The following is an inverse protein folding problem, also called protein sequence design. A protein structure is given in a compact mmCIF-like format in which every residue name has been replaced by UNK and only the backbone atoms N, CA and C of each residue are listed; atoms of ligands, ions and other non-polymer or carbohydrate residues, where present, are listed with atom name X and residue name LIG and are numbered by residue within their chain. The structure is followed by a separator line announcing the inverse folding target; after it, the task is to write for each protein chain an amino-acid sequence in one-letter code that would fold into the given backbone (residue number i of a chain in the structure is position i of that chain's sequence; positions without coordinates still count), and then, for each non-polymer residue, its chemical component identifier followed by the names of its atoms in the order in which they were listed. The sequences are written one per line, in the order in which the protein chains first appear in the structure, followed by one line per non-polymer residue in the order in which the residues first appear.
data_IF_369678915008
#
_entry.id   IF_369678915008
#
_cell.length_a   1.000
_cell.length_b   1.000
_cell.length_c   1.000
_cell.angle_alpha   90.00
_cell.angle_beta   90.00
_cell.angle_gamma   90.00
#
_symmetry.space_group_name_H-M   'P 1'
#
loop_
_entity.id
_entity.type
_entity.pdbx_description
1 polymer ?
#
# COMPACT_ATOMS: atom_id res chain seq x y z
N UNK A 1 -6.21 -15.30 -2.74
CA UNK A 1 -5.17 -14.45 -2.96
C UNK A 1 -3.57 -14.97 -3.70
N UNK A 2 -3.14 -14.68 -4.53
CA UNK A 2 -2.21 -15.75 -5.28
C UNK A 2 -0.80 -14.65 -5.04
N UNK A 3 0.31 -15.25 -4.19
CA UNK A 3 1.46 -14.91 -3.88
C UNK A 3 2.26 -15.10 -5.00
N UNK A 4 3.16 -13.95 -5.34
CA UNK A 4 4.39 -13.94 -6.62
C UNK A 4 5.12 -15.50 -6.60
N UNK A 5 5.34 -15.96 -5.03
CA UNK A 5 6.01 -17.59 -5.21
C UNK A 5 4.72 -18.34 -5.87
N UNK A 6 3.49 -18.11 -6.43
CA UNK A 6 2.82 -18.97 -7.14
C UNK A 6 1.87 -19.59 -6.31
N UNK A 7 1.78 -19.33 -4.60
CA UNK A 7 1.28 -19.95 -3.82
C UNK A 7 -0.32 -19.44 -3.64
N UNK A 8 -1.21 -20.28 -3.96
CA UNK A 8 -2.85 -19.99 -3.60
C UNK A 8 -3.17 -20.19 -2.63
N UNK A 9 -3.15 -18.71 -1.79
CA UNK A 9 -4.02 -19.05 -0.45
C UNK A 9 -5.52 -18.99 -0.60
N UNK A 10 -6.50 -19.92 -0.16
CA UNK A 10 -7.87 -19.45 -0.70
C UNK A 10 -8.66 -18.84 0.71
N UNK A 11 -9.08 -17.71 0.56
CA UNK A 11 -9.71 -17.15 2.09
C UNK A 11 -10.99 -17.71 2.14
N UNK A 12 -11.47 -18.39 3.41
CA UNK A 12 -12.54 -19.44 3.76
C UNK A 12 -13.53 -18.16 4.58
N UNK A 13 -15.07 -18.37 4.04
CA UNK A 13 -15.89 -17.26 4.37
C UNK A 13 -15.86 -17.34 6.24
N UNK A 14 -15.82 -16.20 6.65
CA UNK A 14 -15.83 -16.16 8.14
C UNK A 14 -14.93 -16.55 8.91
N UNK A 15 -13.79 -16.31 7.92
CA UNK A 15 -11.91 -16.19 8.49
C UNK A 15 -11.89 -14.96 8.28
N UNK A 16 -11.20 -13.91 9.20
CA UNK A 16 -10.21 -13.00 8.93
C UNK A 16 -8.87 -13.45 8.18
N UNK A 17 -8.00 -12.22 7.32
CA UNK A 17 -7.35 -12.49 6.29
C UNK A 17 -6.25 -11.07 6.53
N UNK A 18 -4.85 -10.94 7.09
CA UNK A 18 -4.21 -10.19 6.63
C UNK A 18 -3.96 -10.07 4.90
N UNK A 19 -3.48 -9.04 4.62
CA UNK A 19 -3.22 -8.80 3.30
C UNK A 19 -1.52 -8.34 2.99
N UNK A 20 -0.79 -8.79 2.40
CA UNK A 20 0.43 -8.38 2.32
C UNK A 20 0.56 -7.04 2.27
N UNK A 21 1.31 -6.30 3.38
CA UNK A 21 1.61 -4.71 3.24
C UNK A 21 2.51 -4.14 2.66
N UNK A 22 3.63 -5.16 1.99
CA UNK A 22 5.06 -4.91 2.02
C UNK A 22 5.27 -5.13 0.65
N UNK A 23 4.54 -5.72 -0.17
CA UNK A 23 4.25 -6.25 -1.39
C UNK A 23 3.37 -5.84 -2.21
N UNK A 24 3.18 -6.19 -3.79
CA UNK A 24 1.89 -6.27 -4.57
C UNK A 24 1.50 -7.77 -4.27
N UNK A 25 0.23 -7.97 -4.68
CA UNK A 25 -1.19 -9.15 -4.63
C UNK A 25 -1.38 -8.71 -5.53
N UNK A 26 -2.27 -9.97 -5.65
CA UNK A 26 -3.76 -10.53 -6.61
C UNK A 26 -4.55 -11.36 -5.83
N UNK A 27 -5.73 -10.98 -6.24
CA UNK A 27 -7.01 -12.09 -5.46
C UNK A 27 -7.75 -11.87 -6.19
N UNK A 28 -7.98 -12.87 -6.47
CA UNK A 28 -9.97 -13.21 -7.15
C UNK A 28 -10.69 -13.76 -6.06
N UNK A 29 -12.10 -13.28 -6.23
CA UNK A 29 -13.12 -13.69 -5.96
C UNK A 29 -14.65 -13.44 -6.80
N UNK A 30 -15.67 -14.68 -6.32
CA UNK A 30 -16.73 -14.77 -6.63
C UNK A 30 -17.60 -14.24 -5.70
N UNK A 31 -18.81 -13.83 -5.97
CA UNK A 31 -19.99 -13.19 -5.00
C UNK A 31 -20.15 -13.07 -3.47
N UNK A 32 -18.89 -12.16 -2.78
CA UNK A 32 -19.16 -12.11 -1.46
C UNK A 32 -19.38 -10.74 -0.53
N UNK A 33 -19.56 -10.65 0.64
CA UNK A 33 -19.25 -9.73 1.32
C UNK A 33 -17.94 -9.77 2.22
N UNK A 34 -17.36 -8.61 1.63
CA UNK A 34 -16.21 -7.94 2.23
C UNK A 34 -16.49 -6.88 3.80
N UNK A 35 -15.28 -7.31 4.78
CA UNK A 35 -15.16 -6.02 5.76
C UNK A 35 -14.09 -5.72 5.96
N UNK A 36 -13.31 -4.64 5.14
CA UNK A 36 -12.30 -3.87 5.18
C UNK A 36 -11.51 -3.27 6.72
N UNK A 37 -10.98 -3.49 7.58
CA UNK A 37 -10.59 -3.37 8.69
C UNK A 37 -8.80 -2.55 8.40
N UNK A 38 -8.41 -1.62 8.26
CA UNK A 38 -7.05 -0.60 8.67
C UNK A 38 -7.02 0.07 9.37
N UNK A 39 -5.61 -0.65 10.29
CA UNK A 39 -4.91 -0.07 11.26
C UNK A 39 -3.45 0.33 11.04
N UNK A 40 -3.42 1.58 11.14
CA UNK A 40 -2.21 2.19 11.71
C UNK A 40 -0.85 1.57 12.04
N UNK A 41 -0.31 1.32 11.07
CA UNK A 41 1.07 0.76 11.44
C UNK A 41 1.66 1.36 12.80
N UNK A 42 1.63 2.46 13.22
CA UNK A 42 2.21 2.90 14.22
C UNK A 42 1.21 2.77 15.88
N UNK A 43 -0.10 2.49 15.76
CA UNK A 43 -0.75 1.85 16.94
C UNK A 43 -0.50 0.16 17.00
N UNK A 44 0.00 -0.42 15.56
CA UNK A 44 0.17 -1.97 16.19
C UNK A 44 1.35 -2.16 16.39
N UNK A 45 2.58 -1.26 16.37
CA UNK A 45 3.67 -1.05 16.64
C UNK A 45 3.78 -0.61 18.74
N UNK A 46 2.94 0.03 18.94
CA UNK A 46 3.03 0.80 20.33
C UNK A 46 2.45 -0.22 20.89
N UNK A 47 1.14 -1.19 20.68
CA UNK A 47 0.47 -1.86 20.97
C UNK A 47 1.55 -3.17 21.76
N UNK A 48 1.93 -3.68 20.26
CA UNK A 48 2.88 -4.77 20.51
C UNK A 48 4.22 -4.81 21.34
N UNK A 49 4.37 -3.07 21.57
CA UNK A 49 5.44 -2.94 22.30
C UNK A 49 5.56 -3.31 24.14
N UNK A 50 3.60 -3.08 24.55
CA UNK A 50 3.60 -2.58 25.89
C UNK A 50 4.00 -4.27 26.30
N UNK A 51 4.08 -5.55 25.46
CA UNK A 51 4.50 -6.58 26.36
C UNK A 51 6.06 -7.06 26.37
N UNK A 52 6.89 -5.79 25.97
CA UNK A 52 8.27 -6.19 25.84
C UNK A 52 9.11 -4.75 26.61
N UNK A 53 10.10 -4.78 26.04
CA UNK A 53 10.95 -3.29 26.26
C UNK A 53 10.39 -2.16 25.84
N UNK A 54 9.05 -1.98 25.28
CA UNK A 54 8.54 -0.41 25.38
C UNK A 54 9.00 0.06 23.98
N UNK A 55 9.80 -0.41 23.27
CA UNK A 55 10.36 0.26 22.07
C UNK A 55 9.55 -0.28 21.18
N UNK A 56 8.65 0.54 20.04
CA UNK A 56 7.41 0.25 18.76
C UNK A 56 8.99 -0.10 17.61
N UNK A 57 8.70 -1.30 17.42
CA UNK A 57 9.34 -1.89 15.88
C UNK A 57 8.09 -2.62 14.89
N UNK A 58 8.37 -1.38 13.74
CA UNK A 58 8.09 -2.09 12.24
C UNK A 58 7.42 -4.01 12.52
N UNK A 59 6.23 -3.90 12.12
CA UNK A 59 5.46 -5.28 12.04
C UNK A 59 5.36 -6.15 10.84
N UNK A 60 5.69 -7.42 10.72
CA UNK A 60 5.87 -7.86 9.38
C UNK A 60 4.66 -8.66 9.76
N UNK A 61 3.60 -9.00 9.29
CA UNK A 61 2.76 -10.24 9.45
C UNK A 61 2.76 -11.58 8.33
N UNK A 62 2.47 -12.91 8.94
CA UNK A 62 2.43 -14.10 8.22
C UNK A 62 0.95 -13.88 7.65
N UNK A 63 0.45 -13.07 6.63
CA UNK A 63 -0.26 -13.40 5.59
C UNK A 63 -0.80 -14.82 5.02
N UNK A 64 0.05 -15.53 4.82
CA UNK A 64 0.12 -16.79 4.81
C UNK A 64 -0.67 -17.55 6.26
N UNK A 65 -0.49 -17.37 7.03
CA UNK A 65 -1.23 -17.53 8.62
C UNK A 65 -2.31 -17.66 8.87
N UNK A 66 -3.11 -19.04 9.21
CA UNK A 66 -4.69 -19.03 9.06
C UNK A 66 -5.03 -18.60 10.46
N UNK A 67 -5.94 -17.61 11.05
CA UNK A 67 -6.33 -17.11 12.18
C UNK A 67 -6.67 -18.12 12.77
N UNK A 68 -6.51 -18.42 14.03
CA UNK A 68 -6.62 -19.59 14.85
C UNK A 68 -8.36 -19.26 15.48
N UNK A 69 -8.96 -20.42 15.15
CA UNK A 69 -10.11 -20.38 15.99
C UNK A 69 -10.45 -19.81 16.97
N UNK A 70 -9.69 -20.27 17.93
CA UNK A 70 -9.98 -19.68 19.16
C UNK A 70 -10.16 -17.87 19.42
N UNK A 71 -9.13 -17.17 18.45
CA UNK A 71 -9.14 -16.21 18.44
C UNK A 71 -9.89 -15.51 17.55
N UNK A 72 -10.85 -16.01 16.86
CA UNK A 72 -12.02 -15.58 15.95
C UNK A 72 -13.49 -14.54 16.79
N UNK A 73 -13.58 -15.31 18.09
CA UNK A 73 -14.46 -14.55 18.55
C UNK A 73 -14.09 -13.09 19.24
N UNK A 74 -13.04 -13.07 19.85
CA UNK A 74 -12.53 -12.34 20.44
C UNK A 74 -12.27 -11.00 18.81
N UNK A 75 -11.34 -11.41 18.59
CA UNK A 75 -11.67 -10.70 16.75
C UNK A 75 -13.07 -9.71 16.14
N UNK A 76 -13.82 -10.57 16.21
CA UNK A 76 -14.88 -10.61 15.57
C UNK A 76 -15.93 -9.09 17.12
N UNK A 77 -15.89 -9.63 17.96
CA UNK A 77 -16.40 -8.33 19.09
C UNK A 77 -15.40 -7.24 18.96
N UNK A 78 -14.66 -6.94 18.59
CA UNK A 78 -13.74 -5.98 18.50
C UNK A 78 -13.70 -5.18 17.54
N UNK A 79 -14.04 -5.56 15.89
CA UNK A 79 -15.18 -5.40 14.87
C UNK A 79 -16.36 -4.55 14.81
N UNK A 80 -17.11 -5.65 15.67
CA UNK A 80 -18.39 -4.84 16.01
C UNK A 80 -18.57 -3.98 16.55
N UNK A 81 -17.75 -3.75 17.72
CA UNK A 81 -17.41 -2.77 18.90
C UNK A 81 -17.07 -1.35 17.99
N UNK A 82 -15.97 -1.70 17.22
CA UNK A 82 -15.27 -0.60 16.38
C UNK A 82 -16.47 -0.23 15.68
N UNK A 83 -17.16 -1.13 15.51
CA UNK A 83 -18.28 -0.53 13.94
C UNK A 83 -19.24 -0.16 14.78
N UNK A 84 -19.39 -0.20 16.22
CA UNK A 84 -20.58 0.52 16.94
C UNK A 84 -20.53 1.92 17.01
N UNK A 85 -18.97 1.93 17.42
CA UNK A 85 -18.66 3.16 17.95
C UNK A 85 -18.31 4.35 16.75
N UNK A 86 -18.24 4.05 15.51
CA UNK A 86 -18.64 4.59 14.32
C UNK A 86 -19.70 5.02 13.81
N UNK A 87 -20.70 4.18 14.32
CA UNK A 87 -21.92 4.56 14.02
C UNK A 87 -22.49 5.08 15.27
N UNK A 88 -22.14 5.34 15.93
CA UNK A 88 -22.29 6.26 17.08
C UNK A 88 -22.25 7.54 16.63
N UNK A 89 -21.36 7.75 16.00
CA UNK A 89 -20.97 8.88 15.53
C UNK A 89 -20.60 10.48 16.33
N UNK A 90 -21.04 11.23 16.23
CA UNK A 90 -21.00 12.47 17.55
C UNK A 90 -21.30 12.04 18.79
N UNK A 91 -22.01 11.15 19.34
CA UNK A 91 -22.25 10.75 20.06
C UNK A 91 -21.21 9.43 20.71
N UNK A 92 -20.56 9.08 20.36
CA UNK A 92 -18.91 8.30 20.86
C UNK A 92 -18.01 9.36 21.60
N UNK A 93 -17.85 9.30 22.62
CA UNK A 93 -16.64 10.01 22.89
C UNK A 93 -15.26 9.64 22.96
N UNK A 94 -14.11 10.08 22.80
CA UNK A 94 -13.16 10.34 22.64
C UNK A 94 -11.81 9.29 23.18
N UNK A 95 -12.74 8.55 24.69
CA UNK A 95 -12.08 7.30 25.05
C UNK A 95 -12.87 6.11 24.54
N UNK A 96 -14.03 5.97 23.80
CA UNK A 96 -14.73 4.83 23.44
C UNK A 96 -14.29 4.62 21.85
N UNK A 97 -13.49 5.92 21.26
CA UNK A 97 -13.36 5.85 20.12
C UNK A 97 -11.35 5.23 20.40
N UNK A 98 -11.10 5.45 21.10
CA UNK A 98 -9.57 5.18 21.45
C UNK A 98 -9.05 3.59 21.89
N UNK A 99 -10.27 3.38 22.67
CA UNK A 99 -10.48 1.78 23.35
C UNK A 99 -10.70 1.22 22.14
N UNK A 100 -11.81 1.27 21.51
CA UNK A 100 -12.27 0.94 19.47
C UNK A 100 -10.70 0.52 19.12
N UNK A 101 -10.51 1.64 18.94
CA UNK A 101 -9.30 1.35 17.96
C UNK A 101 -7.93 0.53 18.47
N UNK A 102 -7.49 0.62 19.77
CA UNK A 102 -6.81 -0.36 20.63
C UNK A 102 -7.21 -1.75 20.83
N UNK A 103 -8.79 -1.77 20.62
CA UNK A 103 -9.24 -3.08 21.06
C UNK A 103 -8.84 -3.83 19.27
N UNK A 104 -9.37 -3.20 18.54
CA UNK A 104 -9.14 -4.01 16.98
C UNK A 104 -7.30 -4.26 16.94
N UNK A 105 -6.87 -3.67 17.33
CA UNK A 105 -5.10 -3.88 17.50
C UNK A 105 -4.89 -4.83 18.05
N UNK A 106 -5.11 -4.81 19.40
CA UNK A 106 -4.68 -6.01 20.29
C UNK A 106 -5.33 -7.30 19.80
N UNK A 107 -6.28 -7.40 19.11
CA UNK A 107 -7.08 -8.93 18.73
C UNK A 107 -6.52 -8.83 17.61
N UNK A 108 -6.41 -8.19 16.56
CA UNK A 108 -5.13 -8.32 15.40
C UNK A 108 -4.01 -8.93 15.76
N UNK A 109 -3.11 -8.53 16.51
CA UNK A 109 -2.14 -8.87 17.08
C UNK A 109 -2.23 -10.53 17.71
N UNK A 110 -3.06 -10.38 18.54
CA UNK A 110 -3.42 -11.94 18.97
C UNK A 110 -4.26 -12.89 18.05
N UNK A 111 -4.72 -12.31 16.73
CA UNK A 111 -5.31 -13.78 16.28
C UNK A 111 -4.28 -14.14 14.78
N UNK A 112 -3.18 -12.99 14.30
CA UNK A 112 -2.36 -13.15 13.19
C UNK A 112 -0.76 -13.02 14.05
N UNK A 113 -0.11 -14.33 13.09
CA UNK A 113 1.32 -14.40 13.56
C UNK A 113 1.96 -13.24 12.94
N UNK A 114 3.20 -12.47 13.84
CA UNK A 114 3.25 -11.54 13.30
C UNK A 114 4.92 -11.49 14.35
N UNK A 115 6.30 -10.52 13.46
CA UNK A 115 7.49 -10.78 13.53
C UNK A 115 7.77 -9.37 14.24
N UNK A 116 8.43 -8.93 15.32
CA UNK A 116 9.24 -7.70 15.25
C UNK A 116 10.36 -7.60 13.79
N UNK A 117 10.17 -6.56 13.14
CA UNK A 117 11.41 -6.45 12.32
C UNK A 117 12.83 -5.59 12.75
N UNK A 118 13.90 -5.95 13.33
CA UNK A 118 14.76 -5.05 14.09
C UNK A 118 15.32 -4.73 12.63
N UNK A 119 14.85 -3.39 12.14
CA UNK A 119 15.81 -2.71 11.20
C UNK A 119 16.70 -1.91 11.56
N UNK A 120 18.05 -2.17 11.29
CA UNK A 120 19.45 -1.37 11.69
C UNK A 120 18.66 -0.05 11.79
N UNK A 121 19.06 0.57 12.77
CA UNK A 121 19.27 2.32 13.10
C UNK A 121 19.39 3.11 11.80
N UNK A 122 20.26 2.47 11.38
CA UNK A 122 20.77 3.17 9.53
C UNK A 122 19.78 3.45 8.41
N UNK A 123 18.64 2.57 8.67
CA UNK A 123 17.40 2.22 8.23
C UNK A 123 16.59 3.03 8.46
N UNK A 124 16.11 2.81 9.74
CA UNK A 124 15.12 3.86 10.51
C UNK A 124 15.82 5.07 10.67
N UNK A 125 16.18 5.83 9.71
CA UNK A 125 16.80 7.13 10.05
C UNK A 125 15.25 7.61 9.81
N UNK A 126 15.52 8.77 11.49
CA UNK A 126 14.08 9.27 11.45
C UNK A 126 14.67 10.86 10.16
N UNK A 127 13.38 11.02 10.03
CA UNK A 127 13.62 11.50 8.41
C UNK A 127 13.07 11.43 7.50
N UNK A 128 13.30 9.97 6.84
CA UNK A 128 12.75 9.25 5.68
C UNK A 128 11.14 8.95 5.50
N UNK A 129 10.46 9.17 6.68
CA UNK A 129 9.23 8.82 6.73
C UNK A 129 8.61 9.56 5.90
N UNK A 130 8.57 10.79 5.76
CA UNK A 130 8.22 12.33 4.43
C UNK A 130 8.36 11.63 3.11
N UNK A 131 9.29 10.77 2.93
CA UNK A 131 9.85 10.27 1.75
C UNK A 131 9.02 9.17 1.16
N UNK A 132 8.88 8.04 2.11
CA UNK A 132 7.87 7.42 2.08
C UNK A 132 6.62 7.65 1.76
N UNK A 133 5.78 8.25 2.65
CA UNK A 133 4.63 9.17 2.74
C UNK A 133 4.38 9.39 0.91
N UNK A 134 5.68 9.98 0.29
CA UNK A 134 5.58 10.94 -0.21
C UNK A 134 5.47 9.58 -2.30
N UNK A 135 6.36 8.58 -1.66
CA UNK A 135 6.20 7.52 -2.80
C UNK A 135 5.23 6.98 -2.73
N UNK A 136 4.26 6.47 -1.20
CA UNK A 136 3.14 6.51 -1.26
C UNK A 136 1.95 6.68 -2.24
N UNK A 137 2.04 8.18 -2.41
CA UNK A 137 1.25 9.12 -2.82
C UNK A 137 1.43 8.92 -3.98
N UNK A 138 2.56 9.32 -4.82
CA UNK A 138 3.15 8.94 -5.95
C UNK A 138 2.32 7.41 -6.82
N UNK A 139 2.58 6.44 -5.80
CA UNK A 139 1.95 5.32 -6.70
C UNK A 139 0.70 5.04 -6.04
N UNK A 140 0.26 5.64 -5.52
CA UNK A 140 -1.46 5.63 -5.09
C UNK A 140 -2.03 6.77 -6.49
N UNK A 141 -1.37 7.28 -6.50
CA UNK A 141 -2.25 8.68 -7.50
C UNK A 141 -1.75 8.59 -8.84
N UNK A 142 -0.71 7.60 -9.21
CA UNK A 142 -0.18 7.56 -10.71
C UNK A 142 -1.02 7.92 -11.81
N UNK A 143 -2.20 7.40 -11.88
CA UNK A 143 -2.90 7.76 -12.98
C UNK A 143 -3.67 9.24 -12.81
N UNK A 144 -3.57 9.75 -11.37
CA UNK A 144 -4.16 11.03 -11.76
C UNK A 144 -3.38 12.55 -12.07
N UNK A 145 -4.28 13.68 -12.31
CA UNK A 145 -2.92 15.05 -12.86
C UNK A 145 -2.59 14.86 -11.32
N UNK A 146 -1.26 14.83 -10.93
CA UNK A 146 -0.84 15.32 -9.61
C UNK A 146 0.37 16.34 -9.55
N UNK A 147 0.24 16.92 -8.86
CA UNK A 147 1.55 18.08 -8.61
C UNK A 147 2.35 18.05 -7.33
N UNK A 148 3.28 18.69 -7.65
CA UNK A 148 4.57 19.00 -6.93
C UNK A 148 4.08 19.02 -5.20
N UNK A 149 2.88 20.00 -5.37
CA UNK A 149 2.56 20.58 -4.54
C UNK A 149 1.58 19.97 -3.45
N UNK A 150 0.68 18.51 -4.53
CA UNK A 150 0.04 17.71 -3.70
C UNK A 150 0.73 16.53 -2.88
N UNK A 151 1.92 16.40 -3.59
CA UNK A 151 3.07 15.42 -3.20
C UNK A 151 3.53 15.35 -1.69
N UNK A 152 4.23 17.20 -2.00
CA UNK A 152 4.69 17.74 -1.05
C UNK A 152 3.53 17.86 0.34
N UNK A 153 2.27 18.19 0.21
CA UNK A 153 1.16 17.76 1.32
C UNK A 153 1.30 16.86 1.69
N UNK A 154 0.88 15.66 0.59
CA UNK A 154 0.78 14.25 1.41
C UNK A 154 2.40 13.46 2.17
N UNK A 155 3.33 14.25 1.86
CA UNK A 155 4.19 14.16 2.71
C UNK A 155 4.84 15.02 3.71
N UNK A 156 3.87 16.10 4.32
CA UNK A 156 4.40 17.35 5.40
C UNK A 156 5.61 17.90 5.26
N UNK A 157 5.77 18.21 4.02
CA UNK A 157 7.06 19.26 3.28
C UNK A 157 6.41 20.03 2.37
N UNK A 158 7.92 21.13 2.27
CA UNK A 158 7.63 22.41 1.50
C UNK A 158 8.14 21.49 0.27
N UNK A 159 7.34 22.27 -1.05
CA UNK A 159 7.82 21.64 -2.52
C UNK A 159 9.32 22.17 -2.78
N UNK A 160 10.10 22.55 -1.85
CA UNK A 160 11.58 22.82 -2.00
C UNK A 160 12.26 21.58 -1.25
N UNK A 161 11.66 21.47 -0.01
CA UNK A 161 12.08 20.48 0.76
C UNK A 161 11.82 18.88 0.14
N UNK A 162 10.66 18.53 -0.62
CA UNK A 162 10.31 17.54 -1.17
C UNK A 162 11.78 17.05 -2.34
N UNK A 163 11.26 17.91 -3.34
CA UNK A 163 12.83 18.16 -4.75
C UNK A 163 14.08 18.27 -4.19
N UNK A 164 14.32 18.51 -3.20
CA UNK A 164 15.84 18.52 -2.46
C UNK A 164 16.06 16.63 -2.21
N UNK A 165 14.80 16.18 -1.42
CA UNK A 165 14.73 15.06 -0.36
C UNK A 165 14.69 14.27 -1.33
N UNK A 166 14.03 14.20 -2.89
CA UNK A 166 14.31 13.11 -4.04
C UNK A 166 15.43 13.37 -4.71
N UNK A 167 16.41 14.27 -5.26
CA UNK A 167 17.41 14.34 -5.45
C UNK A 167 18.66 13.87 -4.77
N UNK A 168 18.81 13.67 -3.38
CA UNK A 168 19.41 13.25 -2.71
C UNK A 168 19.57 11.93 -2.52
N UNK A 169 18.10 11.38 -2.54
CA UNK A 169 17.92 10.32 -1.68
C UNK A 169 17.19 9.30 -3.18
N UNK A 170 16.70 9.68 -4.27
CA UNK A 170 16.42 8.58 -6.05
C UNK A 170 16.91 9.20 -7.17
N UNK A 171 18.04 10.60 -6.81
CA UNK A 171 18.64 10.84 -7.51
C UNK A 171 17.64 11.76 -8.74
N UNK A 172 16.52 11.57 -8.52
CA UNK A 172 15.76 12.21 -9.80
C UNK A 172 14.76 13.31 -8.67
N UNK A 173 14.09 14.02 -9.53
CA UNK A 173 12.67 14.85 -9.49
C UNK A 173 11.69 13.70 -8.78
N UNK A 174 10.44 14.48 -8.36
CA UNK A 174 9.22 13.90 -7.59
C UNK A 174 8.71 13.49 -8.86
N UNK A 175 8.36 14.38 -9.82
CA UNK A 175 7.44 14.00 -11.35
C UNK A 175 8.65 13.29 -12.06
N UNK A 176 9.65 13.19 -12.10
CA UNK A 176 10.74 12.25 -12.76
C UNK A 176 10.69 10.98 -11.87
N UNK A 177 10.26 10.64 -10.75
CA UNK A 177 9.56 9.53 -10.07
C UNK A 177 8.79 8.82 -10.70
N UNK A 178 7.60 10.17 -10.32
CA UNK A 178 6.37 9.68 -10.79
C UNK A 178 6.25 9.11 -12.05
N UNK A 179 7.14 10.07 -13.32
CA UNK A 179 6.97 9.28 -15.13
C UNK A 179 7.45 8.19 -14.63
N UNK A 180 8.72 7.88 -13.77
CA UNK A 180 9.20 6.00 -13.85
C UNK A 180 7.60 5.24 -13.36
N UNK A 181 7.24 5.35 -12.45
CA UNK A 181 5.76 4.94 -12.13
C UNK A 181 5.07 4.29 -13.14
N UNK A 182 4.47 5.75 -13.87
CA UNK A 182 3.50 5.43 -15.06
C UNK A 182 4.32 4.70 -16.25
N UNK A 183 5.80 4.77 -16.40
CA UNK A 183 6.25 3.80 -17.45
C UNK A 183 6.40 2.21 -16.60
N UNK A 184 6.07 1.98 -15.75
CA UNK A 184 6.01 0.78 -15.21
C UNK A 184 4.93 -0.12 -15.68
N UNK A 185 3.78 1.24 -14.78
CA UNK A 185 2.38 0.69 -14.74
C UNK A 185 1.91 0.67 -16.29
N UNK A 186 2.41 1.20 -17.13
CA UNK A 186 2.07 1.31 -18.73
C UNK A 186 2.28 -0.09 -19.43
N UNK A 187 3.74 -0.48 -18.98
CA UNK A 187 3.91 -1.87 -19.49
C UNK A 187 3.39 -3.15 -18.84
N UNK A 188 3.06 -3.05 -17.46
CA UNK A 188 2.30 -3.97 -17.25
C UNK A 188 0.53 -3.85 -18.02
N UNK A 189 0.39 -3.28 -17.97
CA UNK A 189 -0.90 -3.24 -18.82
C UNK A 189 -0.71 -3.12 -20.63
N UNK A 190 0.20 -3.34 -21.13
CA UNK A 190 0.77 -3.44 -22.20
C UNK A 190 0.57 -4.96 -22.84
N UNK A 191 1.77 -5.37 -21.42
CA UNK A 191 1.91 -7.12 -21.39
C UNK A 191 0.70 -8.07 -21.20
N UNK A 192 -0.47 -7.70 -20.34
CA UNK A 192 -1.86 -8.16 -20.01
C UNK A 192 -2.76 -7.93 -20.97
N UNK A 193 -2.76 -7.29 -22.21
CA UNK A 193 -3.77 -6.88 -22.65
C UNK A 193 -3.75 -7.72 -24.10
N UNK A 194 -4.81 -8.22 -24.39
CA UNK A 194 -4.83 -9.43 -25.21
C UNK A 194 -4.83 -9.06 -26.60
N UNK A 195 -4.28 -9.46 -28.03
CA UNK A 195 -4.21 -8.95 -29.05
C UNK A 195 -5.31 -7.87 -29.95
N UNK A 196 -5.23 -6.92 -29.94
CA UNK A 196 -6.35 -6.07 -30.71
C UNK A 196 -7.03 -5.04 -29.66
N UNK A 197 -7.25 -5.61 -28.25
CA UNK A 197 -8.24 -5.02 -27.28
C UNK A 197 -7.76 -3.86 -26.93
N UNK A 198 -6.24 -3.42 -26.86
CA UNK A 198 -5.92 -2.31 -26.25
C UNK A 198 -4.96 -1.62 -27.35
N UNK A 199 -4.65 0.22 -27.54
CA UNK A 199 -3.82 0.45 -28.27
C UNK A 199 -2.48 1.60 -27.58
N UNK A 200 -1.35 1.52 -27.79
CA UNK A 200 -0.26 1.84 -27.12
C UNK A 200 -0.79 3.53 -26.30
N UNK A 201 -1.27 4.01 -27.99
CA UNK A 201 -2.14 4.91 -27.07
C UNK A 201 -3.30 5.60 -26.22
N UNK A 202 -3.81 4.28 -26.02
CA UNK A 202 -5.05 4.13 -25.01
C UNK A 202 -4.32 4.30 -23.85
N UNK A 203 -2.97 3.23 -23.69
CA UNK A 203 -2.79 2.88 -22.47
C UNK A 203 -1.92 3.87 -21.80
N UNK A 204 -1.53 4.85 -23.00
CA UNK A 204 -0.24 6.00 -22.84
C UNK A 204 -0.84 6.89 -22.46
N UNK A 205 -2.30 7.28 -22.37
CA UNK A 205 -3.17 8.50 -22.35
C UNK A 205 -3.81 8.45 -20.87
N UNK A 206 -3.71 7.05 -20.60
CA UNK A 206 -4.69 6.33 -18.86
C UNK A 206 -3.29 6.50 -18.20
N UNK A 207 -2.33 6.42 -18.28
CA UNK A 207 -0.91 6.84 -17.39
C UNK A 207 -0.76 8.12 -17.68
N UNK A 208 -1.46 8.90 -18.39
CA UNK A 208 -1.26 10.58 -18.29
C UNK A 208 -0.03 11.13 -18.98
N UNK A 209 0.30 10.10 -20.17
CA UNK A 209 1.07 10.79 -21.21
C UNK A 209 0.48 11.56 -22.45
N UNK A 210 0.28 12.50 -22.39
CA UNK A 210 -0.01 13.64 -23.72
C UNK A 210 0.31 13.39 -24.97
N UNK A 211 1.58 13.02 -24.75
CA UNK A 211 2.51 13.19 -26.69
C UNK A 211 3.32 11.24 -26.55
N UNK A 212 2.57 11.03 -27.61
CA UNK A 212 3.09 9.59 -27.81
C UNK A 212 4.43 9.18 -28.18
N UNK A 213 5.02 10.40 -28.96
CA UNK A 213 6.48 10.35 -29.24
C UNK A 213 7.26 10.52 -28.13
N UNK A 214 6.99 11.42 -26.72
CA UNK A 214 7.29 11.76 -25.04
C UNK A 214 7.78 9.77 -24.60
N UNK A 215 6.23 9.69 -24.75
CA UNK A 215 6.17 8.06 -23.93
C UNK A 215 7.25 6.99 -24.59
N UNK A 216 7.15 6.78 -25.94
CA UNK A 216 7.58 6.05 -26.74
C UNK A 216 9.12 6.30 -26.47
N UNK A 217 9.84 7.52 -26.69
CA UNK A 217 11.11 7.79 -26.62
C UNK A 217 11.92 7.40 -24.69
N UNK A 218 10.68 7.90 -23.77
CA UNK A 218 11.39 7.36 -22.46
C UNK A 218 10.61 5.91 -21.94
N UNK A 219 9.88 5.25 -22.64
CA UNK A 219 9.75 3.74 -22.65
C UNK A 219 11.14 3.22 -22.86
N UNK A 220 11.31 3.27 -24.41
CA UNK A 220 12.48 2.94 -24.87
C UNK A 220 13.95 2.84 -24.25
N UNK A 221 13.73 4.36 -23.47
CA UNK A 221 15.04 4.85 -22.72
C UNK A 221 15.02 3.92 -21.50
N UNK A 222 13.83 3.39 -21.08
CA UNK A 222 13.80 3.09 -19.42
C UNK A 222 13.74 0.86 -19.85
N UNK A 223 13.35 1.11 -20.98
CA UNK A 223 12.94 -0.60 -21.04
C UNK A 223 13.70 -1.34 -22.46
N UNK A 224 14.22 -1.04 -22.93
CA UNK A 224 15.40 -1.07 -24.39
C UNK A 224 14.41 -1.55 -25.50
N UNK A 225 13.21 -1.40 -25.61
CA UNK A 225 12.28 -1.95 -26.29
C UNK A 225 11.11 -0.64 -26.06
N UNK A 226 10.51 -0.59 -27.45
CA UNK A 226 9.16 0.24 -27.48
C UNK A 226 7.62 -0.23 -27.05
N UNK A 227 7.19 0.67 -26.89
CA UNK A 227 5.80 0.15 -26.17
C UNK A 227 5.07 -0.67 -27.13
N UNK A 228 4.97 -0.77 -28.52
CA UNK A 228 4.47 -1.45 -29.82
C UNK A 228 4.75 -2.43 -30.04
N UNK A 229 6.40 -3.00 -29.06
CA UNK A 229 6.93 -4.23 -29.26
C UNK A 229 6.28 -4.59 -27.84
N UNK A 230 6.28 -4.50 -26.97
CA UNK A 230 5.86 -5.17 -26.05
C UNK A 230 4.16 -5.76 -25.87
N UNK A 231 3.92 -4.46 -26.85
CA UNK A 231 2.33 -5.08 -27.31
C UNK A 231 1.73 -6.01 -27.97
N UNK A 232 2.79 -6.42 -28.70
CA UNK A 232 2.74 -7.40 -29.78
C UNK A 232 3.38 -8.85 -29.16
N UNK A 233 3.68 -9.15 -27.86
CA UNK A 233 4.51 -10.17 -28.20
C UNK A 233 3.16 -10.62 -26.90
#
# INVERSE_FOLDING_TARGET
MVDPEGDRIVHLPGRPVVFPSARPFEFVSRDFQQRLVHVAAGLLEQVSSEAGDGVPLPLVFDHRSIASASALPGWWRAVDDFAGVLRSGREATALQLVAAERGVALHLLATFAHRPVVVPAQVLRPGLEHLLRAAEFLHAFAASPVTVSDIAAAAGLTPRALQAAFRRHFGDTPLGYLRGVRLDRARVELREAAPGEETVRAVSARWGFLNQGRFSGAYHRRFGEYPVETLRR
#
